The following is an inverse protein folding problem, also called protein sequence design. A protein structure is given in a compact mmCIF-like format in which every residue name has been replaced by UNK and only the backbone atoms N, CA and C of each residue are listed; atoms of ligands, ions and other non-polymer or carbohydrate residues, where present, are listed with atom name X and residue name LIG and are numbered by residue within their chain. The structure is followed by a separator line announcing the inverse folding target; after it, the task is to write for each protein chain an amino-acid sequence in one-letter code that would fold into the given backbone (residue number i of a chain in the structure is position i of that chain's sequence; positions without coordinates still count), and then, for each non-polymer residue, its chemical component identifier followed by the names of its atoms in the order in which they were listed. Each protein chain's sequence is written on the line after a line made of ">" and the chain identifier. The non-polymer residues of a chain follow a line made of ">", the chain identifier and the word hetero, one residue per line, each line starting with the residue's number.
data_IF_133855114104
#
_entry.id   IF_133855114104
#
_cell.length_a   1.000
_cell.length_b   1.000
_cell.length_c   1.000
_cell.angle_alpha   90.00
_cell.angle_beta   90.00
_cell.angle_gamma   90.00
#
_symmetry.space_group_name_H-M   'P 1'
#
loop_
_entity.id
_entity.type
_entity.pdbx_description
1 polymer ?
#
# COMPACT_ATOMS: atom_id res chain seq x y z
N UNK A 1 -11.21 4.51 7.40
CA UNK A 1 -11.14 4.98 6.71
C UNK A 1 -10.00 5.12 6.13
N UNK A 2 -8.85 4.80 6.36
CA UNK A 2 -7.51 4.80 5.70
C UNK A 2 -7.47 3.42 4.49
N UNK A 3 -7.95 2.42 4.66
CA UNK A 3 -7.99 1.49 3.88
C UNK A 3 -8.76 1.65 2.74
N UNK A 4 -10.07 2.59 2.78
CA UNK A 4 -10.55 2.98 1.31
C UNK A 4 -9.78 4.00 0.71
N UNK A 5 -8.92 4.85 1.72
CA UNK A 5 -8.16 5.87 0.82
C UNK A 5 -6.69 5.53 0.10
N UNK A 6 -6.40 4.23 0.97
CA UNK A 6 -5.24 3.19 0.27
C UNK A 6 -5.87 2.61 -0.75
N UNK A 7 -6.84 1.72 -0.61
CA UNK A 7 -7.80 1.25 -2.25
C UNK A 7 -7.73 2.29 -3.20
N UNK A 8 -8.45 3.47 -3.21
CA UNK A 8 -8.73 4.51 -4.20
C UNK A 8 -7.37 5.07 -4.71
N UNK A 9 -6.37 4.84 -3.94
CA UNK A 9 -4.91 5.61 -4.55
C UNK A 9 -4.76 4.05 -5.61
N UNK A 10 -4.95 3.64 -4.54
CA UNK A 10 -3.67 1.92 -5.50
C UNK A 10 -4.98 1.42 -6.70
N UNK A 11 -5.92 1.90 -6.89
CA UNK A 11 -7.14 1.34 -7.64
C UNK A 11 -6.39 2.59 -9.01
N UNK A 12 -6.62 3.78 -8.46
CA UNK A 12 -6.28 5.06 -9.52
C UNK A 12 -4.40 4.88 -10.50
N UNK A 13 -3.84 4.30 -9.33
CA UNK A 13 -2.62 3.85 -10.11
C UNK A 13 -2.59 3.28 -10.62
N UNK A 14 -2.92 2.06 -10.01
CA UNK A 14 -3.58 0.62 -11.35
C UNK A 14 -3.84 0.86 -12.68
N UNK A 15 -4.60 1.61 -12.45
CA UNK A 15 -6.04 1.66 -14.04
C UNK A 15 -4.64 2.65 -14.57
N UNK A 16 -4.17 3.90 -14.33
CA UNK A 16 -3.32 4.70 -15.09
C UNK A 16 -2.45 3.93 -15.27
N UNK A 17 -1.48 3.00 -14.57
CA UNK A 17 -0.09 2.11 -14.99
C UNK A 17 -0.87 0.94 -16.46
N UNK A 18 -2.29 0.58 -16.19
CA UNK A 18 -2.56 -0.15 -17.34
C UNK A 18 -2.73 0.71 -18.69
N UNK A 19 -3.46 1.86 -18.56
CA UNK A 19 -4.00 2.46 -19.62
C UNK A 19 -3.27 3.47 -20.17
N UNK A 20 -2.64 3.93 -19.25
CA UNK A 20 -2.08 5.06 -19.28
C UNK A 20 -0.26 4.68 -19.03
N UNK A 21 0.22 3.99 -19.32
CA UNK A 21 1.83 3.38 -18.81
C UNK A 21 2.97 4.91 -19.20
N UNK A 22 2.66 5.59 -19.53
CA UNK A 22 3.32 6.98 -19.86
C UNK A 22 3.15 8.08 -18.64
N UNK A 23 1.56 7.67 -17.95
CA UNK A 23 1.13 8.14 -16.90
C UNK A 23 2.62 8.32 -15.44
N UNK A 24 3.73 7.18 -15.68
CA UNK A 24 4.83 7.34 -15.11
C UNK A 24 5.69 8.48 -15.24
N UNK A 25 5.24 9.47 -16.14
CA UNK A 25 5.72 11.17 -16.08
C UNK A 25 5.19 11.69 -15.01
N UNK A 26 4.29 11.07 -15.06
CA UNK A 26 2.96 12.31 -14.28
C UNK A 26 3.41 12.11 -12.60
N UNK A 27 4.09 10.94 -12.65
CA UNK A 27 4.07 10.71 -11.09
C UNK A 27 5.39 10.76 -10.75
N UNK A 28 6.01 11.35 -9.43
CA UNK A 28 7.73 12.05 -9.32
C UNK A 28 8.43 10.65 -9.16
N UNK A 29 9.28 10.68 -9.49
CA UNK A 29 10.38 9.41 -9.39
C UNK A 29 10.33 8.18 -10.63
N UNK A 30 9.21 7.87 -11.02
CA UNK A 30 9.12 7.42 -12.58
C UNK A 30 10.12 8.30 -13.49
N UNK A 31 11.51 7.92 -13.89
CA UNK A 31 11.96 8.72 -14.64
C UNK A 31 11.49 9.02 -16.28
N UNK A 32 12.12 8.87 -17.29
CA UNK A 32 11.95 9.14 -18.69
C UNK A 32 11.48 7.37 -19.10
N UNK A 33 10.10 7.43 -19.57
CA UNK A 33 9.02 6.45 -19.90
C UNK A 33 9.99 5.84 -21.01
N UNK A 34 11.34 5.27 -20.66
CA UNK A 34 11.89 4.58 -22.15
C UNK A 34 12.61 3.37 -21.88
N UNK A 35 12.93 2.62 -23.00
CA UNK A 35 13.16 1.06 -23.11
C UNK A 35 12.46 0.36 -23.89
N UNK A 36 12.81 -0.76 -24.36
CA UNK A 36 11.48 -1.87 -24.91
C UNK A 36 10.82 -2.56 -23.95
N UNK A 37 10.96 -2.63 -22.60
CA UNK A 37 10.39 -3.69 -21.79
C UNK A 37 9.19 -2.46 -20.72
N UNK A 38 9.50 -0.90 -21.21
CA UNK A 38 8.81 -0.20 -20.21
C UNK A 38 7.47 -0.13 -20.02
N UNK A 39 6.86 -0.47 -21.56
CA UNK A 39 5.32 -0.33 -21.23
C UNK A 39 4.71 -1.74 -20.86
N UNK A 40 5.38 -2.90 -20.60
CA UNK A 40 5.21 -4.49 -20.47
C UNK A 40 5.26 -4.05 -18.37
N UNK A 41 6.55 -3.35 -18.32
CA UNK A 41 6.87 -3.04 -16.67
C UNK A 41 5.85 -2.44 -16.19
N UNK A 42 5.49 -1.41 -16.36
CA UNK A 42 4.70 -0.28 -16.23
C UNK A 42 2.50 -1.42 -16.04
N UNK A 43 2.50 -1.81 -17.08
CA UNK A 43 1.07 -3.15 -17.19
C UNK A 43 1.26 -4.08 -15.93
N UNK A 44 2.73 -4.72 -15.82
CA UNK A 44 2.66 -5.55 -14.68
C UNK A 44 2.70 -4.45 -12.72
N UNK A 45 3.28 -3.19 -13.08
CA UNK A 45 3.07 -2.46 -11.69
C UNK A 45 1.61 -1.96 -11.59
N UNK A 46 0.94 -1.99 -12.86
CA UNK A 46 -0.31 -1.41 -12.24
C UNK A 46 -1.32 -2.82 -12.42
N UNK A 47 -0.91 -3.98 -12.43
CA UNK A 47 -1.63 -5.16 -11.85
C UNK A 47 -1.17 -5.17 -10.56
N UNK A 48 0.01 -5.09 -10.00
CA UNK A 48 0.34 -5.36 -8.45
C UNK A 48 -0.48 -4.26 -8.08
N UNK A 49 -0.77 -3.31 -8.56
CA UNK A 49 -1.09 -2.17 -7.76
C UNK A 49 -2.78 -2.33 -7.67
N UNK A 50 -3.51 -2.71 -8.23
CA UNK A 50 -5.18 -3.45 -8.68
C UNK A 50 -5.23 -4.39 -7.60
N UNK A 51 -3.97 -5.22 -7.50
CA UNK A 51 -4.18 -6.68 -6.92
C UNK A 51 -4.13 -5.79 -5.13
N UNK A 52 -3.32 -4.87 -4.87
CA UNK A 52 -3.02 -4.21 -3.47
C UNK A 52 -4.19 -3.32 -3.42
N UNK A 53 -4.86 -2.57 -4.30
CA UNK A 53 -6.38 -2.08 -3.82
C UNK A 53 -7.67 -3.26 -3.66
N UNK A 54 -7.68 -4.35 -4.34
CA UNK A 54 -8.41 -5.98 -3.95
C UNK A 54 -7.85 -6.04 -2.15
N UNK A 55 -6.89 -6.64 -2.01
CA UNK A 55 -6.45 -6.60 -0.99
C UNK A 55 -7.03 -5.88 0.26
N UNK A 56 -6.93 -4.39 0.30
CA UNK A 56 -7.24 -3.48 1.25
C UNK A 56 -8.71 -3.31 1.55
N UNK A 57 -9.76 -3.22 -0.02
CA UNK A 57 -10.82 -3.11 0.33
C UNK A 57 -11.43 -4.78 0.72
N UNK A 58 -10.78 -5.54 0.68
CA UNK A 58 -11.39 -6.71 1.11
C UNK A 58 -11.11 -6.48 2.73
N UNK A 59 -10.09 -6.41 3.04
CA UNK A 59 -9.56 -5.87 4.39
C UNK A 59 -10.66 -4.76 4.86
N UNK A 60 -11.55 -4.04 4.24
CA UNK A 60 -12.15 -3.11 4.84
C UNK A 60 -13.19 -3.72 4.90
N UNK A 61 -13.76 -4.62 4.18
CA UNK A 61 -15.40 -5.15 4.12
C UNK A 61 -15.04 -6.35 5.17
N UNK A 62 -13.78 -6.56 5.42
CA UNK A 62 -13.69 -8.17 6.18
C UNK A 62 -13.17 -7.42 7.53
N UNK A 63 -13.14 -6.20 7.98
CA UNK A 63 -13.06 -5.28 8.88
C UNK A 63 -13.70 -5.97 10.71
N UNK A 64 -14.58 -6.79 10.60
CA UNK A 64 -15.44 -7.26 11.49
C UNK A 64 -14.65 -8.79 11.98
N UNK A 65 -13.42 -9.07 11.16
CA UNK A 65 -12.87 -10.52 11.41
C UNK A 65 -11.40 -9.77 11.87
N UNK A 66 -11.27 -9.82 13.27
CA UNK A 66 -9.77 -9.39 13.55
C UNK A 66 -8.61 -10.02 13.01
N UNK A 67 -8.51 -11.34 12.86
CA UNK A 67 -7.76 -11.99 12.49
C UNK A 67 -7.09 -11.60 11.22
N UNK A 68 -8.51 -11.81 10.33
CA UNK A 68 -8.15 -11.13 8.83
C UNK A 68 -7.89 -9.79 8.54
N UNK A 69 -8.34 -8.57 9.38
CA UNK A 69 -8.03 -7.61 9.05
C UNK A 69 -6.58 -7.21 9.80
N UNK A 70 -5.89 -7.85 10.63
CA UNK A 70 -4.22 -8.04 11.51
C UNK A 70 -3.52 -7.96 10.25
N UNK A 71 -4.10 -9.37 9.81
CA UNK A 71 -3.13 -10.09 8.67
C UNK A 71 -3.18 -9.31 7.56
N UNK A 72 -4.05 -8.42 7.42
CA UNK A 72 -4.13 -7.88 5.86
C UNK A 72 -3.63 -6.41 6.09
N UNK A 73 -3.84 -5.79 7.28
CA UNK A 73 -3.05 -4.61 7.58
C UNK A 73 -1.53 -4.84 7.79
N UNK A 74 -1.23 -5.80 8.19
CA UNK A 74 0.09 -5.65 8.77
C UNK A 74 1.04 -6.36 7.50
N UNK A 75 0.46 -7.18 6.62
CA UNK A 75 1.11 -7.13 5.46
C UNK A 75 1.19 -6.29 3.99
N UNK A 76 -0.06 -5.15 4.34
CA UNK A 76 0.08 -3.79 3.26
C UNK A 76 1.25 -2.95 4.01
N UNK A 77 1.01 -2.97 5.30
CA UNK A 77 2.44 -2.42 5.73
C UNK A 77 3.75 -2.79 5.99
N UNK A 78 4.09 -3.97 5.86
CA UNK A 78 5.56 -4.45 5.54
C UNK A 78 6.00 -4.14 4.20
N UNK A 79 4.88 -4.37 3.06
CA UNK A 79 4.92 -4.11 1.69
C UNK A 79 5.55 -2.81 1.61
N UNK A 80 4.92 -2.04 2.07
CA UNK A 80 4.80 -0.42 2.10
C UNK A 80 6.15 0.35 2.69
N UNK A 81 6.91 -0.50 3.53
CA UNK A 81 7.84 -0.02 4.45
C UNK A 81 9.66 -0.92 3.53
N UNK A 82 8.91 -2.13 2.76
CA UNK A 82 10.19 -2.34 1.90
C UNK A 82 10.16 -2.02 0.78
N UNK A 83 9.02 -1.07 0.58
CA UNK A 83 8.99 0.25 -0.99
C UNK A 83 9.68 0.91 -0.51
N UNK A 84 9.40 1.23 1.01
CA UNK A 84 10.41 2.82 1.17
C UNK A 84 12.02 2.51 1.24
N UNK A 85 12.38 1.30 1.54
CA UNK A 85 13.46 0.90 1.72
C UNK A 85 14.47 0.50 0.13
N UNK A 86 13.63 0.43 -0.75
CA UNK A 86 14.05 -0.10 -2.09
C UNK A 86 14.28 1.18 -2.59
N UNK A 87 13.00 2.29 -2.36
CA UNK A 87 13.48 3.51 -2.78
C UNK A 87 13.47 4.85 -2.33
N UNK A 88 14.52 4.65 -1.09
CA UNK A 88 15.56 5.06 -0.51
C UNK A 88 16.70 4.89 -0.79
N UNK A 89 17.03 3.48 -1.21
CA UNK A 89 18.45 3.17 -1.86
C UNK A 89 18.55 3.52 -3.21
N UNK A 90 17.21 2.94 -3.84
CA UNK A 90 17.26 3.13 -5.81
C UNK A 90 17.04 4.22 -6.54
N UNK A 91 16.19 4.88 -5.64
CA UNK A 91 15.61 6.03 -6.55
C UNK A 91 16.10 7.27 -5.98
N UNK A 92 17.09 7.84 -6.88
CA UNK A 92 16.92 9.42 -6.68
C UNK A 92 15.65 10.51 -5.76
N UNK A 93 14.49 9.95 -6.44
CA UNK A 93 13.76 10.99 -5.59
C UNK A 93 12.96 10.15 -4.80
N UNK A 94 12.69 11.08 -3.66
CA UNK A 94 12.20 10.56 -2.38
C UNK A 94 11.35 10.80 -2.09
N UNK A 95 10.60 11.48 -2.97
CA UNK A 95 8.95 12.02 -3.00
C UNK A 95 8.25 10.80 -2.79
N UNK A 96 8.31 9.44 -3.92
CA UNK A 96 7.85 8.51 -4.00
C UNK A 96 8.43 7.69 -2.26
N UNK A 97 9.46 7.61 -1.93
CA UNK A 97 9.70 6.96 -0.89
C UNK A 97 8.83 7.74 0.38
N UNK A 98 8.79 8.97 0.24
CA UNK A 98 7.67 9.81 1.44
C UNK A 98 6.08 8.96 1.35
N UNK A 99 5.46 8.97 -0.17
CA UNK A 99 4.53 8.41 -0.58
C UNK A 99 3.93 6.75 0.53
N UNK A 100 5.05 6.50 0.40
CA UNK A 100 5.30 4.57 0.24
C UNK A 100 5.16 4.84 2.66
N UNK A 101 6.08 5.86 2.60
CA UNK A 101 5.82 6.42 4.19
C UNK A 101 4.80 6.48 4.83
N UNK A 102 3.66 7.39 4.12
CA UNK A 102 2.86 7.90 4.65
C UNK A 102 2.18 6.93 4.84
N UNK A 103 1.52 5.97 3.79
CA UNK A 103 0.84 4.87 3.60
C UNK A 103 1.19 3.60 5.01
N UNK A 104 2.71 3.43 5.00
CA UNK A 104 2.75 2.61 5.76
C UNK A 104 2.49 3.31 7.66
N UNK A 105 2.85 4.18 7.61
CA UNK A 105 2.67 4.57 9.35
C UNK A 105 0.98 4.76 9.54
N UNK A 106 0.30 4.80 8.39
CA UNK A 106 -1.07 5.24 8.80
C UNK A 106 -2.13 3.31 8.51
N UNK A 107 -1.31 2.50 7.82
CA UNK A 107 -1.76 1.49 8.16
C UNK A 107 -1.05 0.80 9.29
N UNK A 108 0.07 0.79 9.91
CA UNK A 108 0.85 0.19 11.08
C UNK A 108 -0.06 0.96 12.16
N UNK A 109 -0.81 2.37 12.07
CA UNK A 109 -1.37 2.91 13.27
C UNK A 109 -2.77 2.05 13.09
N UNK A 110 -3.53 1.63 12.22
CA UNK A 110 -4.81 0.89 12.15
C UNK A 110 -4.22 -0.34 12.53
N UNK A 111 -3.42 -1.22 12.30
CA UNK A 111 -3.11 -2.13 12.99
C UNK A 111 -2.68 -2.29 14.60
N UNK A 112 -1.90 -1.47 15.04
CA UNK A 112 -1.30 -1.23 16.10
C UNK A 112 -2.66 -0.57 17.38
N UNK A 113 -3.58 0.20 16.20
CA UNK A 113 -5.00 0.19 17.18
C UNK A 113 -6.20 -0.62 17.88
N UNK A 114 -6.21 -1.66 16.48
CA UNK A 114 -6.91 -2.75 16.50
C UNK A 114 -6.31 -3.53 17.78
N UNK A 115 -5.13 -3.89 17.58
CA UNK A 115 -4.09 -4.93 18.46
C UNK A 115 -4.40 -4.74 19.96
N UNK A 116 -4.04 -3.07 19.85
CA UNK A 116 -4.24 -2.16 21.72
C UNK A 116 -5.10 -3.09 22.48
N UNK A 117 -6.77 -2.53 21.60
CA UNK A 117 -8.00 -2.77 21.99
C UNK A 117 -8.28 -4.25 22.24
N UNK A 118 -7.77 -5.55 21.32
CA UNK A 118 -7.78 -6.70 21.60
C UNK A 118 -7.15 -7.30 22.99
N UNK A 119 -6.06 -6.49 23.36
CA UNK A 119 -5.22 -6.61 24.86
C UNK A 119 -6.32 -6.09 26.13
N UNK A 120 -6.96 -4.80 25.46
CA UNK A 120 -7.83 -3.96 26.86
C UNK A 120 -9.26 -5.12 27.23
N UNK A 121 -9.83 -6.00 25.60
CA UNK A 121 -10.74 -6.55 25.98
C UNK A 121 -10.48 -8.19 26.29
N UNK A 122 -9.40 -8.36 26.80
CA UNK A 122 -8.76 -9.76 27.35
C UNK A 122 -9.49 -9.92 28.46
N UNK A 123 -9.91 -10.84 28.80
CA UNK A 123 -10.16 -10.85 30.74
C UNK A 123 -8.75 -11.09 31.45
N UNK A 124 -7.86 -11.78 30.63
CA UNK A 124 -6.67 -11.68 31.41
C UNK A 124 -5.45 -10.68 31.72
N UNK A 125 -6.08 -9.38 31.38
CA UNK A 125 -5.30 -8.28 30.82
C UNK A 125 -5.59 -7.28 32.12
N UNK A 126 -7.01 -7.94 32.60
CA UNK A 126 -7.58 -7.43 33.75
C UNK A 126 -7.71 -8.02 35.02
N UNK A 127 -6.33 -8.81 35.44
CA UNK A 127 -5.71 -9.01 36.42
C UNK A 127 -4.49 -8.58 36.82
#
# INVERSE_FOLDING_TARGET
>A
MILLLHTLIQATVGLMFIFYPQAGDLIPGFGTSEGQSFELLMKMYGLASLFLAGLSLYAYLKRTSDTLFLFLTLSLSIYHYLMILVQTIYNPDQRAALLHFLLAIFLTGQYLGRRKASWTDDPAARK
#
